data_IF_279865972185
#
_entry.id   IF_279865972185
#
_cell.length_a   1.000
_cell.length_b   1.000
_cell.length_c   1.000
_cell.angle_alpha   90.00
_cell.angle_beta   90.00
_cell.angle_gamma   90.00
#
_symmetry.space_group_name_H-M   'P 1'
#
loop_
_entity.id
_entity.type
_entity.pdbx_description
1 polymer ?
#
# COMPACT_ATOMS: atom_id res chain seq x y z
N UNK A 1 9.15 -25.18 -23.40
CA UNK A 1 9.12 -25.46 -22.41
C UNK A 1 8.02 -26.53 -22.25
N UNK A 2 8.16 -28.31 -21.24
CA UNK A 2 7.28 -28.46 -21.32
C UNK A 2 6.29 -28.47 -19.83
N UNK A 3 5.09 -28.23 -19.56
CA UNK A 3 3.86 -28.16 -18.82
C UNK A 3 4.55 -28.17 -17.81
N UNK A 4 5.40 -29.13 -16.55
CA UNK A 4 5.95 -29.31 -15.43
C UNK A 4 7.65 -28.64 -15.60
N UNK A 5 8.21 -28.29 -16.37
CA UNK A 5 9.30 -27.30 -16.61
C UNK A 5 8.19 -26.22 -16.46
N UNK A 6 7.15 -25.74 -16.59
CA UNK A 6 6.51 -24.48 -16.84
C UNK A 6 6.10 -24.14 -15.38
N UNK A 7 5.33 -25.33 -14.98
CA UNK A 7 4.73 -25.13 -13.43
C UNK A 7 5.78 -25.16 -12.65
N UNK A 8 6.87 -25.66 -12.34
CA UNK A 8 8.51 -25.36 -11.64
C UNK A 8 8.71 -24.09 -11.82
N UNK A 9 8.83 -23.44 -13.04
CA UNK A 9 9.43 -22.25 -12.90
C UNK A 9 8.48 -21.14 -12.59
N UNK A 10 7.07 -21.66 -12.27
CA UNK A 10 6.24 -20.35 -11.91
C UNK A 10 6.83 -20.19 -10.39
N UNK A 11 6.56 -21.80 -9.62
CA UNK A 11 6.66 -21.87 -8.82
C UNK A 11 8.00 -20.74 -7.76
N UNK A 12 9.33 -21.20 -8.34
CA UNK A 12 10.41 -20.49 -8.50
C UNK A 12 10.15 -18.96 -8.36
N UNK A 13 9.34 -18.42 -9.33
CA UNK A 13 8.99 -17.41 -9.97
C UNK A 13 8.58 -16.62 -8.22
N UNK A 14 7.78 -17.63 -8.24
CA UNK A 14 6.51 -16.96 -6.88
C UNK A 14 7.62 -17.18 -5.77
N UNK A 15 8.39 -17.74 -5.63
CA UNK A 15 9.04 -17.64 -4.11
C UNK A 15 10.26 -16.71 -4.07
N UNK A 16 10.88 -16.39 -5.48
CA UNK A 16 11.81 -15.18 -5.16
C UNK A 16 11.08 -13.96 -5.46
N UNK A 17 10.32 -13.92 -5.66
CA UNK A 17 9.13 -12.56 -5.75
C UNK A 17 8.19 -12.71 -3.82
N UNK A 18 8.53 -13.46 -3.58
CA UNK A 18 6.95 -13.52 -2.25
C UNK A 18 7.91 -12.82 -1.32
N UNK A 19 9.16 -12.86 -0.72
CA UNK A 19 10.22 -12.08 0.22
C UNK A 19 9.45 -10.57 0.31
N UNK A 20 9.74 -9.87 -0.92
CA UNK A 20 9.64 -8.98 -1.76
C UNK A 20 7.96 -7.70 -1.20
N UNK A 21 6.74 -9.18 -2.09
CA UNK A 21 5.49 -8.78 -1.10
C UNK A 21 5.17 -8.71 0.31
N UNK A 22 5.60 -9.53 0.69
CA UNK A 22 5.31 -9.82 2.24
C UNK A 22 6.10 -8.67 2.94
N UNK A 23 7.31 -8.31 2.76
CA UNK A 23 8.03 -7.03 3.52
C UNK A 23 6.92 -5.82 2.94
N UNK A 24 6.23 -5.70 1.88
CA UNK A 24 5.52 -4.92 1.93
C UNK A 24 3.89 -4.63 2.84
N UNK A 25 3.70 -5.61 2.85
CA UNK A 25 2.46 -6.19 3.83
C UNK A 25 2.66 -5.73 5.26
N UNK A 26 4.41 -6.43 5.30
CA UNK A 26 4.98 -5.93 6.81
C UNK A 26 4.58 -4.63 6.85
N UNK A 27 4.78 -3.91 6.10
CA UNK A 27 5.16 -2.33 6.66
C UNK A 27 3.46 -1.64 6.16
N UNK A 28 3.02 -2.23 5.43
CA UNK A 28 1.68 -1.62 5.27
C UNK A 28 0.53 -2.10 6.80
N UNK A 29 1.06 -3.00 7.70
CA UNK A 29 0.49 -3.81 8.34
C UNK A 29 1.10 -3.03 10.11
N UNK A 30 2.17 -2.33 9.53
CA UNK A 30 2.71 -1.48 10.86
C UNK A 30 3.64 -2.92 11.19
N UNK A 31 3.73 -3.76 11.45
CA UNK A 31 4.35 -5.40 11.70
C UNK A 31 5.57 -5.40 11.54
N UNK A 32 6.32 -4.75 10.58
CA UNK A 32 7.50 -4.37 10.26
C UNK A 32 8.52 -4.08 11.40
N UNK A 33 9.24 -5.03 11.81
CA UNK A 33 10.33 -4.37 12.77
C UNK A 33 11.95 -4.11 11.79
N UNK A 34 12.35 -3.44 11.90
CA UNK A 34 13.30 -2.71 11.29
C UNK A 34 14.62 -3.41 12.09
N UNK A 35 15.82 -4.23 11.56
CA UNK A 35 17.24 -4.27 12.49
C UNK A 35 17.51 -2.65 12.43
N UNK A 36 17.86 -2.47 13.80
CA UNK A 36 18.77 -1.00 14.36
C UNK A 36 20.64 -1.44 14.33
N UNK A 37 20.86 -0.61 13.62
CA UNK A 37 22.60 -0.49 13.42
C UNK A 37 22.88 0.56 14.75
N UNK A 38 23.00 0.70 14.89
CA UNK A 38 23.71 1.76 16.20
C UNK A 38 24.84 0.99 16.81
N UNK A 39 25.82 1.73 17.70
CA UNK A 39 27.28 1.31 18.23
C UNK A 39 26.93 1.88 19.23
N UNK A 40 25.96 3.12 19.49
CA UNK A 40 26.11 3.60 20.65
C UNK A 40 25.22 3.58 21.89
N UNK A 41 23.98 2.66 21.55
CA UNK A 41 22.98 2.79 21.98
C UNK A 41 22.80 1.02 22.29
N UNK A 42 22.76 0.75 23.30
CA UNK A 42 23.17 -1.14 24.00
C UNK A 42 21.68 -1.46 23.60
N UNK A 43 21.95 -2.97 23.19
CA UNK A 43 20.41 -3.78 22.99
C UNK A 43 19.63 -3.44 23.58
N UNK A 44 19.68 -4.11 24.66
CA UNK A 44 18.68 -3.77 25.70
C UNK A 44 17.40 -2.57 26.29
N UNK A 45 18.22 -1.48 25.60
CA UNK A 45 17.47 -0.05 25.55
C UNK A 45 16.80 -0.45 24.23
N UNK A 46 17.89 -0.54 22.84
CA UNK A 46 16.57 -0.52 21.81
C UNK A 46 15.59 -1.29 21.56
N UNK A 47 15.50 -2.50 21.96
CA UNK A 47 14.32 -3.29 22.85
C UNK A 47 13.20 -2.70 23.23
N UNK A 48 13.48 -1.98 24.27
CA UNK A 48 12.49 -0.96 24.44
C UNK A 48 11.92 0.16 24.06
N UNK A 49 12.79 0.81 23.36
CA UNK A 49 12.05 1.94 22.65
C UNK A 49 11.68 1.69 21.10
N UNK A 50 10.66 0.77 21.01
CA UNK A 50 10.49 0.39 19.45
C UNK A 50 9.52 1.10 18.91
N UNK A 51 9.82 2.51 17.77
CA UNK A 51 9.02 3.01 17.04
C UNK A 51 7.66 1.99 16.24
N UNK A 52 6.35 2.69 16.26
CA UNK A 52 5.70 2.17 15.00
C UNK A 52 5.08 3.54 14.35
N UNK A 53 5.26 3.49 13.67
CA UNK A 53 4.75 4.74 12.14
C UNK A 53 3.71 4.10 11.09
N UNK A 54 3.10 4.34 10.74
CA UNK A 54 1.84 3.91 9.45
C UNK A 54 1.87 4.91 8.49
N UNK A 55 3.18 5.36 7.81
CA UNK A 55 3.44 6.36 6.51
C UNK A 55 2.51 5.51 5.36
N UNK A 56 3.44 4.05 5.58
CA UNK A 56 3.24 3.27 4.04
C UNK A 56 2.10 2.77 3.85
N UNK A 57 1.11 2.79 5.23
CA UNK A 57 -0.40 2.68 5.29
C UNK A 57 -1.23 3.63 4.45
N UNK A 58 -0.69 5.12 5.06
CA UNK A 58 -1.44 6.00 4.61
C UNK A 58 -1.30 6.79 3.88
N UNK A 59 -0.07 5.91 2.84
CA UNK A 59 0.20 6.52 1.09
C UNK A 59 -0.57 5.86 0.64
N UNK A 60 -0.58 4.59 1.28
CA UNK A 60 -1.89 3.43 -0.35
C UNK A 60 -3.11 3.80 0.02
N UNK A 61 -3.67 4.03 1.32
CA UNK A 61 -5.13 3.95 2.28
C UNK A 61 -5.75 5.63 1.51
N UNK A 62 -4.78 6.30 1.08
CA UNK A 62 -5.12 7.74 0.93
C UNK A 62 -5.24 8.04 -0.54
N UNK A 63 -4.51 7.10 -1.36
CA UNK A 63 -4.74 6.51 -2.66
C UNK A 63 -6.23 5.73 -3.22
N UNK A 64 -5.89 4.49 -2.57
CA UNK A 64 -7.12 3.66 -2.37
C UNK A 64 -8.65 3.82 -2.49
N UNK A 65 -8.57 4.56 -0.95
CA UNK A 65 -9.74 5.45 -0.78
C UNK A 65 -10.59 6.15 -1.64
N UNK A 66 -9.77 6.52 -2.61
CA UNK A 66 -10.43 7.42 -3.58
C UNK A 66 -10.84 6.32 -4.86
N UNK A 67 -10.28 5.70 -5.05
CA UNK A 67 -10.34 4.15 -6.39
C UNK A 67 -11.53 4.14 -5.90
N UNK A 68 -12.62 4.58 -6.23
CA UNK A 68 -14.48 3.96 -6.24
C UNK A 68 -14.40 3.09 -7.65
N UNK A 69 -14.63 2.39 -7.75
CA UNK A 69 -14.81 1.38 -9.24
C UNK A 69 -16.38 1.63 -9.20
N UNK A 70 -17.03 1.83 -10.09
CA UNK A 70 -18.80 2.29 -10.44
C UNK A 70 -19.37 1.31 -10.90
N UNK A 71 -18.74 1.28 -12.63
CA UNK A 71 -19.42 0.37 -13.45
C UNK A 71 -18.53 0.18 -14.23
N UNK A 72 -19.28 -0.79 -15.77
CA UNK A 72 -18.75 -0.82 -17.06
C UNK A 72 -19.90 0.01 -17.88
N UNK A 73 -19.59 1.42 -18.66
CA UNK A 73 -20.30 1.64 -19.47
C UNK A 73 -20.00 0.72 -21.00
N UNK A 74 -21.41 0.83 -21.52
CA UNK A 74 -21.59 0.12 -23.01
C UNK A 74 -20.95 -2.27 -22.50
N UNK A 75 -21.60 -1.75 -21.82
CA UNK A 75 -21.60 -3.58 -21.68
C UNK A 75 -22.69 -4.29 -22.09
N UNK A 76 -22.06 -4.60 -23.39
CA UNK A 76 -22.46 -5.63 -24.46
C UNK A 76 -22.70 -7.02 -24.34
N UNK A 77 -22.09 -7.08 -23.33
CA UNK A 77 -22.00 -8.90 -22.56
C UNK A 77 -21.74 -9.06 -21.32
N UNK A 78 -23.07 -7.89 -21.10
CA UNK A 78 -23.59 -8.04 -19.50
C UNK A 78 -22.56 -8.23 -18.13
N UNK A 79 -20.78 -8.06 -18.27
CA UNK A 79 -20.15 -8.34 -16.97
C UNK A 79 -20.38 -7.18 -15.48
N UNK A 80 -21.20 -6.58 -15.63
CA UNK A 80 -21.44 -6.16 -14.68
C UNK A 80 -22.35 -7.15 -14.05
N UNK A 81 -23.69 -7.59 -14.31
CA UNK A 81 -24.34 -8.55 -13.97
C UNK A 81 -23.24 -9.69 -13.08
N UNK A 82 -21.90 -10.23 -13.52
CA UNK A 82 -21.34 -10.94 -12.98
C UNK A 82 -20.50 -10.77 -12.00
N UNK A 83 -20.20 -8.89 -12.17
CA UNK A 83 -19.49 -8.48 -10.73
C UNK A 83 -20.72 -8.39 -9.46
N UNK A 84 -22.07 -8.03 -9.59
CA UNK A 84 -22.98 -7.76 -8.86
C UNK A 84 -23.37 -9.31 -8.14
N UNK A 85 -22.72 -10.11 -8.82
CA UNK A 85 -22.91 -11.79 -8.12
C UNK A 85 -21.71 -11.65 -7.42
N UNK A 86 -20.54 -11.20 -7.61
CA UNK A 86 -19.56 -11.36 -6.74
C UNK A 86 -19.15 -10.46 -5.48
N UNK A 87 -20.13 -10.27 -4.62
CA UNK A 87 -19.78 -8.93 -3.56
C UNK A 87 -19.07 -7.76 -4.42
N UNK A 88 -19.37 -7.06 -5.28
CA UNK A 88 -18.44 -6.03 -6.04
C UNK A 88 -18.00 -5.46 -4.72
N UNK A 89 -19.26 -4.95 -3.70
CA UNK A 89 -18.79 -3.56 -2.87
C UNK A 89 -17.35 -4.01 -1.99
N UNK A 90 -16.82 -5.35 -1.89
CA UNK A 90 -15.60 -5.66 -1.00
C UNK A 90 -14.52 -5.87 -2.39
N UNK A 91 -14.94 -7.05 -3.53
CA UNK A 91 -13.98 -7.15 -4.24
C UNK A 91 -13.41 -6.19 -4.85
N UNK A 92 -13.79 -4.93 -5.55
CA UNK A 92 -13.02 -4.30 -6.07
C UNK A 92 -12.11 -3.57 -5.21
N UNK A 93 -12.80 -3.15 -3.73
CA UNK A 93 -11.43 -2.44 -3.07
C UNK A 93 -10.47 -3.15 -2.88
N UNK A 94 -10.83 -4.66 -2.50
CA UNK A 94 -9.93 -5.95 -2.23
C UNK A 94 -8.86 -5.47 -3.08
N UNK A 95 -9.10 -5.77 -4.20
CA UNK A 95 -8.13 -5.80 -5.65
C UNK A 95 -7.22 -4.18 -5.45
N UNK A 96 -7.81 -3.37 -5.94
CA UNK A 96 -7.04 -2.00 -5.63
C UNK A 96 -6.56 -1.81 -4.36
N UNK A 97 -6.63 -2.20 -3.04
CA UNK A 97 -6.04 -2.11 -2.38
C UNK A 97 -4.68 -3.20 -2.09
N UNK A 98 -5.19 -4.57 -2.78
CA UNK A 98 -3.93 -5.52 -2.69
C UNK A 98 -2.85 -5.21 -3.97
N UNK A 99 -3.17 -4.77 -4.94
CA UNK A 99 -2.85 -4.21 -6.27
C UNK A 99 -1.68 -2.76 -5.52
N UNK A 100 -2.35 -1.92 -5.20
CA UNK A 100 -1.14 -0.73 -4.78
C UNK A 100 -0.37 -1.55 -3.33
N UNK A 101 -0.54 -2.26 -2.74
CA UNK A 101 0.33 -3.13 -1.68
C UNK A 101 1.17 -3.60 -2.67
N UNK A 102 1.20 -4.67 -3.47
CA UNK A 102 2.22 -5.58 -3.69
C UNK A 102 2.28 -5.34 -4.99
N UNK A 103 2.01 -4.18 -5.56
CA UNK A 103 2.30 -4.33 -7.03
C UNK A 103 1.13 -4.21 -8.22
N UNK A 104 0.80 -5.63 -7.93
CA UNK A 104 -0.42 -6.39 -8.38
C UNK A 104 -1.19 -6.81 -7.79
N UNK A 105 -2.51 -7.91 -7.82
CA UNK A 105 -3.14 -8.69 -7.52
C UNK A 105 -3.66 -9.80 -8.43
N UNK A 106 -4.24 -10.75 -8.02
CA UNK A 106 -4.48 -11.64 -9.15
C UNK A 106 -5.67 -12.49 -8.83
N UNK A 107 -6.69 -12.11 -10.20
CA UNK A 107 -8.56 -12.23 -9.74
C UNK A 107 -8.41 -13.56 -10.61
N UNK A 108 -8.69 -14.89 -9.34
CA UNK A 108 -9.23 -16.16 -9.94
C UNK A 108 -10.66 -16.87 -10.18
N UNK A 109 -10.53 -16.76 -11.14
CA UNK A 109 -12.33 -17.15 -11.70
C UNK A 109 -12.27 -18.42 -12.11
N UNK A 110 -13.33 -18.91 -11.51
CA UNK A 110 -13.82 -20.61 -11.19
C UNK A 110 -15.47 -20.57 -11.53
N UNK A 111 -15.74 -21.53 -12.11
CA UNK A 111 -17.40 -21.98 -12.16
C UNK A 111 -17.98 -22.10 -10.80
N UNK A 112 -19.18 -21.49 -10.79
CA UNK A 112 -19.90 -21.37 -9.81
C UNK A 112 -21.17 -22.18 -9.73
N UNK A 113 -21.81 -21.98 -9.28
CA UNK A 113 -23.20 -22.74 -9.01
C UNK A 113 -23.89 -21.93 -9.53
N UNK A 114 -25.22 -22.42 -10.88
CA UNK A 114 -25.81 -21.59 -11.40
C UNK A 114 -25.43 -20.77 -12.70
N UNK A 115 -24.23 -21.56 -13.17
CA UNK A 115 -23.68 -20.95 -14.44
C UNK A 115 -22.45 -19.42 -14.35
N UNK A 116 -23.00 -19.04 -13.07
CA UNK A 116 -22.54 -17.85 -12.58
C UNK A 116 -20.70 -17.89 -12.08
N UNK A 117 -19.97 -17.20 -13.17
CA UNK A 117 -18.74 -17.37 -12.54
C UNK A 117 -18.14 -16.43 -10.93
N UNK A 118 -17.11 -17.56 -10.57
CA UNK A 118 -16.98 -16.80 -9.03
C UNK A 118 -15.58 -16.48 -9.03
N UNK A 119 -15.65 -14.86 -8.95
CA UNK A 119 -14.24 -14.00 -8.62
C UNK A 119 -13.77 -14.09 -7.40
N UNK A 120 -12.24 -14.77 -7.26
CA UNK A 120 -11.74 -15.00 -5.70
C UNK A 120 -10.19 -13.61 -6.42
N UNK A 121 -10.65 -12.86 -5.53
CA UNK A 121 -8.66 -11.76 -4.98
C UNK A 121 -7.80 -12.70 -4.24
N UNK A 122 -6.93 -12.93 -5.18
CA UNK A 122 -5.44 -13.76 -4.45
C UNK A 122 -4.55 -12.69 -4.46
N UNK A 123 -3.49 -13.03 -3.34
CA UNK A 123 -2.82 -11.64 -3.01
C UNK A 123 -1.53 -11.99 -3.95
N UNK A 124 -0.98 -11.40 -4.31
CA UNK A 124 0.40 -11.57 -5.60
C UNK A 124 1.59 -11.94 -4.33
N UNK A 125 2.03 -12.15 -3.33
CA UNK A 125 2.46 -13.55 -2.56
C UNK A 125 1.81 -15.35 -2.54
N UNK A 126 0.38 -15.67 -3.28
CA UNK A 126 0.23 -16.54 -3.63
C UNK A 126 0.52 -16.65 -4.97
N UNK A 127 0.34 -16.02 -6.05
CA UNK A 127 0.26 -16.07 -7.13
C UNK A 127 1.16 -15.57 -7.86
N UNK A 128 1.03 -16.19 -8.82
CA UNK A 128 2.15 -15.51 -10.09
C UNK A 128 2.05 -15.78 -11.79
N UNK A 129 2.54 -15.58 -12.80
CA UNK A 129 2.55 -16.10 -14.08
C UNK A 129 3.30 -15.25 -15.28
N UNK A 130 3.19 -16.08 -15.99
CA UNK A 130 3.75 -15.53 -17.41
C UNK A 130 2.73 -14.52 -18.36
N UNK A 131 2.90 -13.37 -17.86
CA UNK A 131 2.16 -12.33 -18.67
C UNK A 131 2.69 -12.09 -19.93
N UNK A 132 1.58 -11.93 -21.35
CA UNK A 132 1.97 -11.84 -22.35
C UNK A 132 1.93 -10.00 -22.95
N UNK A 133 3.09 -9.23 -22.45
CA UNK A 133 3.22 -8.31 -23.07
C UNK A 133 2.29 -7.22 -23.64
N UNK A 134 1.61 -7.59 -24.84
CA UNK A 134 0.78 -7.06 -26.27
C UNK A 134 -0.41 -6.99 -25.04
N UNK A 135 -1.28 -8.38 -24.83
CA UNK A 135 -2.91 -8.23 -24.49
C UNK A 135 -2.71 -7.76 -22.82
N UNK A 136 -1.50 -7.74 -21.77
CA UNK A 136 -1.61 -7.76 -20.99
C UNK A 136 -1.62 -8.79 -19.95
N UNK A 137 -2.92 -10.16 -20.91
CA UNK A 137 -3.63 -11.16 -20.24
C UNK A 137 -2.11 -12.59 -19.60
N UNK A 138 -2.60 -13.39 -18.84
CA UNK A 138 -1.86 -14.42 -18.72
C UNK A 138 -1.59 -15.46 -19.67
N UNK A 139 -0.67 -15.98 -20.18
CA UNK A 139 -0.41 -17.25 -20.92
C UNK A 139 -0.08 -18.95 -20.18
N UNK A 140 0.01 -18.22 -18.80
CA UNK A 140 0.14 -19.79 -17.87
C UNK A 140 0.05 -18.52 -16.70
N UNK A 141 -0.94 -19.59 -15.59
CA UNK A 141 -0.79 -18.76 -14.60
C UNK A 141 -0.54 -19.91 -13.04
N UNK A 142 -0.17 -19.60 -12.17
CA UNK A 142 0.19 -20.40 -11.07
C UNK A 142 -0.83 -20.01 -9.72
N UNK A 143 -1.19 -20.43 -8.80
CA UNK A 143 -1.48 -20.04 -7.52
C UNK A 143 -1.81 -20.81 -6.32
N UNK A 144 -1.23 -20.32 -5.06
CA UNK A 144 -1.71 -21.25 -4.18
C UNK A 144 -2.88 -20.73 -3.90
N UNK A 145 -3.75 -21.95 -3.40
CA UNK A 145 -5.22 -21.56 -3.09
C UNK A 145 -5.11 -21.64 -1.32
N UNK A 146 -4.61 -22.43 -0.90
CA UNK A 146 -4.31 -23.15 0.33
C UNK A 146 -3.15 -22.91 0.89
N UNK A 147 -2.49 -23.11 2.52
CA UNK A 147 -1.91 -23.29 2.64
C UNK A 147 -1.93 -23.70 4.03
N UNK A 148 -1.24 -25.17 4.89
CA UNK A 148 -0.44 -25.84 6.17
C UNK A 148 -0.53 -24.54 7.18
N UNK A 149 -0.75 -25.40 8.24
CA UNK A 149 -0.23 -24.55 9.51
C UNK A 149 1.47 -24.12 9.56
N UNK A 150 2.25 -24.52 8.62
CA UNK A 150 3.65 -24.70 8.73
C UNK A 150 4.19 -23.71 7.75
N UNK A 151 2.53 -22.80 6.85
CA UNK A 151 2.98 -22.03 5.41
C UNK A 151 3.21 -22.91 4.51
N UNK A 152 3.10 -23.96 4.04
CA UNK A 152 3.38 -25.04 2.77
C UNK A 152 2.62 -24.87 2.13
N UNK A 153 2.29 -25.21 0.35
CA UNK A 153 1.37 -24.98 -0.06
C UNK A 153 0.13 -26.61 0.08
N UNK A 154 -0.93 -26.55 0.73
CA UNK A 154 -1.63 -27.92 0.44
C UNK A 154 -2.34 -28.04 -0.72
N UNK A 155 -3.15 -26.88 -1.09
CA UNK A 155 -3.86 -26.56 -2.62
C UNK A 155 -3.17 -25.71 -3.67
N UNK A 156 -2.80 -26.04 -4.63
CA UNK A 156 -2.02 -25.35 -5.44
C UNK A 156 -2.68 -25.76 -7.17
N UNK A 157 -3.11 -24.44 -7.81
CA UNK A 157 -4.15 -24.61 -9.23
C UNK A 157 -2.72 -24.00 -10.30
N UNK A 158 -2.64 -24.89 -11.04
CA UNK A 158 -2.00 -24.45 -12.60
C UNK A 158 -2.81 -24.31 -13.59
N UNK A 159 -3.17 -23.01 -13.84
CA UNK A 159 -4.24 -22.22 -14.78
C UNK A 159 -2.98 -22.34 -16.38
N UNK A 160 -3.98 -22.87 -17.45
CA UNK A 160 -3.56 -22.99 -18.73
C UNK A 160 -4.83 -22.30 -19.62
N UNK A 161 -4.81 -22.29 -20.74
CA UNK A 161 -5.66 -21.65 -21.65
C UNK A 161 -6.93 -22.26 -22.02
N UNK A 162 -6.84 -23.95 -21.80
CA UNK A 162 -8.01 -24.76 -21.89
C UNK A 162 -8.52 -25.55 -20.76
N UNK A 163 -7.47 -25.45 -19.60
CA UNK A 163 -7.75 -26.61 -18.12
C UNK A 163 -6.68 -25.57 -17.27
N UNK A 164 -7.43 -25.78 -16.01
CA UNK A 164 -6.96 -25.91 -14.65
C UNK A 164 -6.40 -27.11 -14.33
N UNK A 165 -5.48 -27.13 -13.82
CA UNK A 165 -4.88 -28.63 -12.94
C UNK A 165 -5.00 -28.36 -11.39
N UNK A 166 -5.41 -29.29 -10.50
CA UNK A 166 -5.02 -28.77 -9.17
C UNK A 166 -4.34 -29.80 -8.70
N UNK A 167 -3.03 -29.58 -7.89
CA UNK A 167 -2.39 -29.79 -7.02
C UNK A 167 -2.63 -30.33 -5.16
N UNK A 168 -2.76 -31.41 -4.61
CA UNK A 168 -2.76 -31.36 -3.55
C UNK A 168 -1.71 -31.75 -3.08
N UNK A 169 -1.10 -31.24 -1.95
CA UNK A 169 0.65 -31.75 -1.64
C UNK A 169 1.12 -32.45 -2.74
N UNK A 170 1.37 -31.23 -3.71
CA UNK A 170 1.71 -31.40 -4.98
C UNK A 170 2.12 -32.58 -5.63
N UNK A 171 1.00 -33.52 -5.80
CA UNK A 171 0.57 -34.21 -6.37
C UNK A 171 -0.45 -34.38 -7.22
N UNK A 172 -0.64 -33.99 -8.64
CA UNK A 172 -1.63 -33.88 -9.43
C UNK A 172 -3.17 -34.66 -9.13
N UNK A 173 -4.11 -33.88 -8.98
CA UNK A 173 -5.14 -34.61 -8.82
C UNK A 173 -6.43 -34.35 -10.11
N UNK A 174 -6.23 -35.54 -10.60
CA UNK A 174 -6.75 -35.72 -12.36
C UNK A 174 -8.28 -34.89 -12.40
N UNK A 175 -8.58 -35.70 -10.75
CA UNK A 175 -10.23 -35.58 -10.61
C UNK A 175 -10.98 -34.27 -10.46
N UNK A 176 -9.67 -33.18 -10.14
CA UNK A 176 -10.00 -32.40 -10.02
C UNK A 176 -10.04 -31.49 -10.97
N UNK A 177 -9.20 -31.74 -12.14
CA UNK A 177 -8.70 -30.76 -13.34
C UNK A 177 -9.93 -30.10 -14.09
N UNK A 178 -10.12 -29.02 -14.37
CA UNK A 178 -11.55 -28.31 -14.91
C UNK A 178 -10.59 -27.97 -16.08
N UNK A 179 -12.06 -28.10 -17.14
CA UNK A 179 -11.39 -28.06 -18.54
C UNK A 179 -12.56 -26.84 -19.08
N UNK A 180 -12.17 -25.77 -19.95
CA UNK A 180 -12.96 -24.36 -20.12
C UNK A 180 -12.33 -24.07 -21.39
N UNK A 181 -13.75 -23.83 -22.21
CA UNK A 181 -13.29 -22.97 -23.76
C UNK A 181 -13.13 -21.57 -24.22
N UNK A 182 -12.28 -21.23 -22.67
CA UNK A 182 -11.75 -19.61 -22.87
C UNK A 182 -10.90 -19.29 -23.49
N UNK A 183 -9.58 -19.60 -23.75
CA UNK A 183 -8.20 -19.51 -24.79
C UNK A 183 -7.49 -18.33 -23.81
N UNK A 184 -7.90 -18.35 -22.79
CA UNK A 184 -7.00 -17.87 -21.42
C UNK A 184 -7.23 -18.78 -20.02
N UNK A 185 -5.79 -18.54 -19.22
CA UNK A 185 -5.84 -18.81 -17.79
C UNK A 185 -7.32 -18.25 -17.16
N UNK A 186 -7.78 -18.65 -16.13
CA UNK A 186 -8.62 -18.56 -15.87
C UNK A 186 -8.20 -18.09 -14.16
N UNK A 187 -6.87 -16.96 -14.10
CA UNK A 187 -6.47 -16.33 -13.51
C UNK A 187 -6.05 -15.14 -14.11
N UNK A 188 -6.29 -13.82 -13.74
CA UNK A 188 -6.24 -12.58 -14.07
C UNK A 188 -5.62 -11.51 -13.63
N UNK A 189 -4.53 -10.84 -13.83
CA UNK A 189 -3.33 -9.43 -13.17
C UNK A 189 -3.96 -8.76 -13.25
N UNK A 190 -4.73 -7.83 -11.79
CA UNK A 190 -4.74 -6.53 -11.58
C UNK A 190 -3.38 -6.02 -11.22
N UNK A 191 -3.21 -5.02 -12.23
CA UNK A 191 -1.79 -4.54 -12.33
C UNK A 191 -1.64 -3.03 -11.59
N UNK A 192 -1.29 -2.42 -10.87
CA UNK A 192 -0.79 -1.01 -10.71
C UNK A 192 0.79 -0.53 -11.18
N UNK A 193 0.43 0.37 -11.81
CA UNK A 193 1.42 0.79 -12.61
C UNK A 193 2.41 -0.19 -13.01
N UNK A 194 2.25 -0.78 -14.49
CA UNK A 194 3.07 -1.51 -15.21
C UNK A 194 3.53 -0.80 -15.97
N UNK A 195 4.74 -1.59 -16.58
CA UNK A 195 6.03 -0.11 -17.52
C UNK A 195 6.60 -2.01 -18.05
N UNK A 196 7.28 -1.56 -19.41
CA UNK A 196 8.20 -2.21 -20.47
C UNK A 196 9.05 -3.32 -19.18
N UNK A 197 9.46 -2.98 -18.60
CA UNK A 197 10.66 -3.63 -17.52
C UNK A 197 10.20 -4.09 -15.94
N UNK A 198 8.93 -4.17 -16.16
CA UNK A 198 7.90 -4.82 -14.88
C UNK A 198 6.83 -4.88 -15.28
N UNK A 199 6.34 -5.77 -15.88
CA UNK A 199 4.94 -6.07 -16.16
C UNK A 199 4.04 -6.18 -15.11
N UNK A 200 4.66 -6.59 -14.57
CA UNK A 200 3.74 -7.14 -13.14
C UNK A 200 3.73 -5.65 -11.84
N UNK A 201 4.17 -4.05 -12.71
CA UNK A 201 4.18 -3.41 -12.27
C UNK A 201 4.80 -2.62 -10.71
N UNK A 202 4.54 -1.62 -10.14
CA UNK A 202 5.42 -1.00 -8.96
C UNK A 202 3.75 -0.91 -8.15
N UNK A 203 4.37 -1.14 -7.22
CA UNK A 203 3.49 -0.91 -5.55
C UNK A 203 3.49 0.44 -5.55
N UNK A 204 2.72 0.97 -4.58
CA UNK A 204 2.79 2.17 -4.50
C UNK A 204 3.75 2.63 -2.83
N UNK A 205 3.91 1.15 -2.26
CA UNK A 205 5.31 1.29 -1.36
C UNK A 205 6.44 1.62 -1.81
N UNK A 206 6.67 2.50 -1.88
CA UNK A 206 8.56 2.41 -2.67
C UNK A 206 9.65 2.03 -1.83
N UNK A 207 10.55 2.28 -2.28
CA UNK A 207 11.88 1.65 -1.47
C UNK A 207 12.09 3.09 -1.10
N UNK A 208 11.86 4.47 -1.70
CA UNK A 208 12.22 5.42 -0.51
C UNK A 208 11.05 5.62 0.30
N UNK A 209 9.69 5.29 0.01
CA UNK A 209 8.94 5.40 1.29
C UNK A 209 9.20 4.97 2.49
N UNK A 210 9.69 3.32 2.33
CA UNK A 210 10.22 2.50 3.45
C UNK A 210 11.35 3.30 3.92
N UNK A 211 12.42 3.78 3.16
CA UNK A 211 13.33 4.51 3.70
C UNK A 211 13.44 5.70 4.83
N UNK A 212 12.60 6.89 4.09
CA UNK A 212 11.57 7.90 4.89
C UNK A 212 11.36 7.19 6.75
N UNK A 213 10.34 6.18 6.25
CA UNK A 213 9.53 5.52 7.31
C UNK A 213 10.30 4.94 8.53
N UNK A 214 11.42 4.14 7.85
CA UNK A 214 12.56 3.66 9.15
C UNK A 214 13.29 5.08 9.71
N UNK A 215 13.67 5.95 8.77
CA UNK A 215 14.32 7.33 9.04
C UNK A 215 13.62 7.80 10.36
N UNK A 216 12.72 7.94 10.35
CA UNK A 216 11.37 8.70 10.54
C UNK A 216 11.23 7.78 12.31
N UNK A 217 10.99 6.40 12.12
CA UNK A 217 11.58 5.72 13.32
C UNK A 217 12.09 5.65 14.27
N UNK A 218 13.60 5.79 13.28
CA UNK A 218 14.87 5.55 14.65
C UNK A 218 15.26 6.86 15.01
N UNK A 219 14.45 8.52 14.26
CA UNK A 219 14.31 9.63 15.20
C UNK A 219 13.44 9.78 16.25
N UNK A 220 12.36 8.83 16.09
CA UNK A 220 12.02 8.71 17.27
C UNK A 220 12.14 7.99 18.64
N UNK A 221 12.62 7.11 18.27
CA UNK A 221 13.36 6.06 19.26
C UNK A 221 14.54 6.72 19.93
N UNK A 222 15.25 7.18 19.34
CA UNK A 222 16.67 8.03 19.51
C UNK A 222 15.99 8.90 20.22
N UNK A 223 14.87 9.55 20.07
CA UNK A 223 14.56 11.19 20.71
C UNK A 223 13.45 10.45 21.99
N UNK A 224 12.87 9.10 22.26
CA UNK A 224 12.93 8.29 23.51
C UNK A 224 13.70 8.02 24.35
N UNK A 225 14.76 7.63 23.87
CA UNK A 225 15.91 7.57 24.84
C UNK A 225 16.45 8.81 25.04
N UNK A 226 16.67 9.76 24.22
CA UNK A 226 17.28 11.00 24.95
C UNK A 226 16.70 11.42 25.47
N UNK A 227 15.49 11.48 25.73
CA UNK A 227 14.57 12.06 27.02
C UNK A 227 14.86 10.93 28.36
N UNK A 228 14.75 10.22 28.18
CA UNK A 228 14.73 9.18 29.50
C UNK A 228 16.19 10.07 30.45
N UNK A 229 17.12 10.19 29.22
CA UNK A 229 18.70 10.95 30.17
C UNK A 229 18.76 12.49 30.30
N UNK A 230 17.19 13.04 29.97
CA UNK A 230 16.85 14.76 29.93
C UNK A 230 16.38 14.44 31.30
N UNK A 231 15.48 13.42 31.79
CA UNK A 231 14.32 13.40 32.81
C UNK A 231 15.82 13.08 34.03
N UNK A 232 16.97 12.67 33.90
CA UNK A 232 17.88 12.22 34.75
C UNK A 232 19.88 12.88 34.46
N UNK A 233 19.25 13.99 34.27
CA UNK A 233 20.94 14.62 34.03
C UNK A 233 22.39 14.61 34.87
N UNK A 234 23.42 14.00 34.21
CA UNK A 234 24.88 13.20 34.40
C UNK A 234 25.28 14.86 35.38
N UNK A 235 25.67 14.37 36.74
CA UNK A 235 26.53 15.48 37.46
C UNK A 235 27.43 14.67 37.34
N UNK A 236 28.60 15.41 37.73
CA UNK A 236 30.18 15.38 37.88
C UNK A 236 30.52 15.91 39.08
N UNK A 237 31.71 15.76 39.64
CA UNK A 237 32.47 16.28 41.03
C UNK A 237 34.05 16.32 40.70
N UNK A 238 34.47 17.58 40.71
CA UNK A 238 36.18 17.56 40.45
C UNK A 238 36.25 18.21 41.52
N UNK A 239 37.76 17.67 41.78
CA UNK A 239 38.68 18.31 42.87
C UNK A 239 37.91 17.63 44.12
N UNK A 240 37.63 16.45 44.45
CA UNK A 240 37.68 15.06 45.70
C UNK A 240 39.23 15.24 45.99
N UNK A 241 39.44 14.84 47.51
CA UNK A 241 40.61 14.41 48.08
C UNK A 241 41.13 12.96 47.57
N UNK A 242 42.55 12.89 47.81
CA UNK A 242 42.64 11.36 47.81
C UNK A 242 42.30 10.24 48.58
N UNK A 243 41.43 11.00 49.44
CA UNK A 243 41.24 10.12 50.51
C UNK A 243 39.35 9.90 50.59
N UNK A 244 38.85 10.60 50.10
CA UNK A 244 37.68 10.57 49.51
C UNK A 244 36.78 8.91 49.27
N UNK A 245 36.54 7.69 49.94
CA UNK A 245 36.03 6.95 49.79
C UNK A 245 35.02 6.94 48.58
N UNK A 246 35.08 6.23 47.31
CA UNK A 246 34.30 5.73 46.37
C UNK A 246 32.87 5.79 46.82
N UNK A 247 32.40 6.70 46.02
CA UNK A 247 30.93 7.03 45.87
C UNK A 247 30.39 5.84 45.09
N UNK A 248 29.24 5.23 45.93
CA UNK A 248 28.27 4.35 45.60
C UNK A 248 27.63 5.06 43.91
N UNK A 249 27.77 4.98 42.74
CA UNK A 249 27.56 5.76 41.33
C UNK A 249 26.52 5.46 41.41
N UNK A 250 25.14 4.53 41.77
CA UNK A 250 23.73 4.38 42.14
C UNK A 250 23.27 5.63 42.90
N UNK A 251 23.76 6.29 44.05
CA UNK A 251 23.21 7.22 45.35
C UNK A 251 23.43 8.52 44.54
N UNK A 252 24.74 8.69 43.91
CA UNK A 252 24.79 10.10 43.00
C UNK A 252 24.15 10.08 42.04
N UNK A 253 22.99 9.14 41.69
CA UNK A 253 22.23 9.65 40.19
C UNK A 253 20.95 9.99 40.88
N UNK A 254 20.33 9.94 42.26
CA UNK A 254 18.79 9.29 42.76
C UNK A 254 19.05 11.07 44.04
N UNK A 255 19.14 12.24 43.78
CA UNK A 255 19.29 12.96 44.40
C UNK A 255 19.56 13.08 45.96
N UNK A 256 20.89 11.96 46.46
CA UNK A 256 21.50 12.40 47.83
C UNK A 256 22.21 13.61 47.83
N UNK A 257 21.72 14.97 48.26
CA UNK A 257 22.28 15.79 48.56
C UNK A 257 23.62 15.27 49.15
N UNK A 258 24.44 15.99 47.97
CA UNK A 258 25.96 15.98 48.10
C UNK A 258 26.36 17.37 48.93
N UNK A 259 26.39 16.96 50.24
CA UNK A 259 27.04 18.33 50.76
C UNK A 259 28.47 18.14 50.67
N UNK A 260 29.71 18.38 49.99
CA UNK A 260 30.66 18.17 50.31
C UNK A 260 31.18 19.67 51.08
N UNK A 261 31.82 18.89 52.38
CA UNK A 261 32.75 19.42 52.87
C UNK A 261 34.03 20.15 52.83
N UNK A 262 34.34 21.33 52.98
CA UNK A 262 35.64 22.50 52.45
C UNK A 262 36.85 21.63 53.49
N UNK A 263 38.56 21.45 52.63
CA UNK A 263 39.28 20.87 53.21
C UNK A 263 40.22 22.10 53.68
N UNK A 264 40.64 21.61 54.74
CA UNK A 264 41.72 22.06 55.38
C UNK A 264 42.00 23.57 54.67
N UNK A 265 42.43 23.60 53.49
CA UNK A 265 43.58 24.26 52.51
C UNK A 265 42.76 25.22 52.17
N UNK A 266 41.18 25.01 52.04
CA UNK A 266 40.06 25.83 51.50
C UNK A 266 39.66 25.79 49.77
N UNK A 267 40.26 24.98 49.71
CA UNK A 267 39.71 24.52 47.91
C UNK A 267 38.13 23.52 48.63
N UNK A 268 37.30 23.76 47.52
CA UNK A 268 35.84 23.43 47.50
C UNK A 268 35.48 22.18 46.23
N UNK A 269 35.07 21.22 46.16
CA UNK A 269 35.20 20.19 45.35
C UNK A 269 33.51 20.57 44.12
N UNK A 270 34.04 21.31 42.93
CA UNK A 270 33.14 22.15 42.57
C UNK A 270 32.06 20.78 41.57
N UNK A 271 31.36 21.07 41.75
CA UNK A 271 29.96 20.18 40.91
C UNK A 271 29.66 20.74 39.85
N UNK A 272 29.43 19.95 38.65
CA UNK A 272 29.26 20.38 37.29
C UNK A 272 28.11 19.64 37.04
N UNK A 273 27.46 20.17 35.87
CA UNK A 273 26.49 19.12 35.10
C UNK A 273 27.06 19.41 33.85
N UNK A 274 26.85 17.95 33.20
CA UNK A 274 26.72 17.75 31.24
C UNK A 274 25.54 19.13 30.89
N UNK A 275 26.09 19.42 29.81
CA UNK A 275 24.83 19.94 29.04
C UNK A 275 23.65 18.89 28.20
N UNK A 276 22.90 19.72 28.88
CA UNK A 276 21.70 18.03 28.25
C UNK A 276 21.47 18.80 26.97
N UNK A 277 21.89 18.03 26.00
CA UNK A 277 21.30 18.47 24.38
C UNK A 277 19.99 18.31 24.39
N UNK A 278 19.37 19.25 23.26
CA UNK A 278 18.32 19.92 23.18
C UNK A 278 17.42 18.56 22.17
N UNK A 279 16.30 18.68 22.07
CA UNK A 279 15.08 18.05 21.33
C UNK A 279 14.69 18.70 19.96
N UNK A 280 15.75 19.90 20.24
CA UNK A 280 14.71 20.56 18.43
C UNK A 280 15.37 19.47 17.59
N UNK A 281 17.08 18.94 17.49
CA UNK A 281 17.07 18.24 16.30
C UNK A 281 16.47 17.27 16.29
N UNK A 282 15.74 16.34 17.02
CA UNK A 282 14.83 15.48 16.35
C UNK A 282 13.76 15.92 15.97
N UNK A 283 12.70 16.87 16.14
CA UNK A 283 12.09 17.46 15.65
C UNK A 283 11.66 17.72 14.41
N UNK A 284 13.37 18.34 14.08
CA UNK A 284 13.87 18.53 12.49
C UNK A 284 14.15 17.29 11.39
N UNK A 285 14.55 16.41 11.97
CA UNK A 285 14.81 15.54 11.33
C UNK A 285 13.64 14.73 11.28
N UNK A 286 12.48 14.36 11.72
CA UNK A 286 11.32 14.01 11.72
C UNK A 286 10.41 14.87 10.96
N UNK A 287 10.35 15.88 11.05
CA UNK A 287 10.40 16.76 9.69
C UNK A 287 10.71 17.05 8.33
N UNK A 288 12.09 16.78 8.10
CA UNK A 288 12.63 16.58 7.16
C UNK A 288 12.45 15.23 6.68
N UNK A 289 11.97 13.79 7.17
CA UNK A 289 11.96 12.46 6.88
C UNK A 289 10.01 12.96 6.36
N UNK A 290 9.43 13.79 7.49
CA UNK A 290 7.77 13.46 6.63
C UNK A 290 8.11 14.33 5.61
N UNK A 291 8.70 15.71 5.85
CA UNK A 291 9.01 16.21 3.72
C UNK A 291 9.20 15.12 2.65
N UNK A 292 10.08 14.36 3.18
CA UNK A 292 10.56 13.46 1.92
C UNK A 292 9.95 12.08 1.68
N UNK A 293 8.80 11.74 2.64
CA UNK A 293 7.75 11.06 2.53
C UNK A 293 6.54 11.40 1.78
N UNK A 294 6.48 12.85 1.88
CA UNK A 294 5.11 13.49 1.35
C UNK A 294 5.08 13.55 -0.26
N UNK A 295 6.71 14.30 -0.93
CA UNK A 295 7.00 14.37 -1.91
C UNK A 295 7.08 12.84 -2.87
N UNK A 296 7.49 11.74 -1.96
CA UNK A 296 7.11 10.49 -2.84
C UNK A 296 6.36 9.93 -3.13
N UNK A 297 5.52 10.31 -1.75
CA UNK A 297 3.87 9.59 -2.08
C UNK A 297 3.08 10.70 -2.86
N UNK A 298 3.38 11.85 -2.67
CA UNK A 298 2.23 13.14 -3.66
C UNK A 298 1.47 13.48 -2.24
N UNK A 299 1.68 13.04 -1.02
CA UNK A 299 0.47 13.66 0.32
C UNK A 299 1.57 14.95 0.42
N UNK A 300 0.58 15.92 1.33
CA UNK A 300 1.24 16.82 2.21
C UNK A 300 1.67 16.68 3.28
N UNK A 301 2.65 17.14 3.82
CA UNK A 301 3.11 17.56 5.14
C UNK A 301 1.70 17.47 6.59
N UNK A 302 0.64 18.14 5.89
CA UNK A 302 -0.34 18.65 6.90
C UNK A 302 -1.03 16.81 6.83
N UNK A 303 -1.37 16.15 5.75
CA UNK A 303 -1.44 14.69 5.72
C UNK A 303 -0.83 13.58 6.57
N UNK A 304 0.57 14.06 6.94
CA UNK A 304 1.48 13.54 7.68
C UNK A 304 1.09 13.95 9.53
N UNK A 305 0.47 14.77 9.41
CA UNK A 305 0.55 15.37 11.08
C UNK A 305 1.64 16.82 11.20
N UNK A 306 1.76 16.94 10.20
CA UNK A 306 2.86 18.22 10.50
C UNK A 306 1.80 19.79 9.67
N UNK A 307 0.66 19.97 10.48
CA UNK A 307 -0.21 21.55 10.14
C UNK A 307 0.54 22.51 9.98
N UNK A 308 0.46 23.32 9.08
CA UNK A 308 0.62 25.13 9.20
C UNK A 308 0.01 25.62 9.71
N UNK A 309 -0.11 26.67 10.59
CA UNK A 309 -0.55 27.30 11.66
C UNK A 309 -1.34 28.43 10.73
N UNK A 310 -1.36 28.49 9.23
CA UNK A 310 -2.14 29.11 8.17
C UNK A 310 -3.05 28.33 7.88
N UNK A 311 -4.20 28.42 7.83
CA UNK A 311 -5.31 27.88 6.89
C UNK A 311 -5.24 28.14 5.03
N UNK A 312 -5.37 27.10 4.19
CA UNK A 312 -4.70 26.85 3.07
C UNK A 312 -6.05 27.17 2.63
N UNK A 313 -5.98 28.04 1.38
CA UNK A 313 -7.45 27.90 0.66
C UNK A 313 -7.83 26.71 -0.13
N UNK A 314 -9.14 26.59 -0.37
CA UNK A 314 -9.63 25.38 -1.16
C UNK A 314 -8.74 25.20 -2.46
N UNK A 315 -8.49 25.85 -3.10
CA UNK A 315 -8.00 26.19 -4.62
C UNK A 315 -6.03 25.45 -3.84
N UNK A 316 -5.33 26.27 -2.84
CA UNK A 316 -4.12 25.55 -2.69
C UNK A 316 -4.33 24.16 -2.52
N UNK A 317 -5.14 23.84 -1.67
CA UNK A 317 -5.42 22.46 -1.21
C UNK A 317 -5.68 21.64 -2.13
N UNK A 318 -6.50 21.84 -3.32
CA UNK A 318 -6.85 21.12 -4.46
C UNK A 318 -5.16 21.27 -5.45
N UNK A 319 -4.45 22.28 -5.22
CA UNK A 319 -3.23 22.44 -6.07
C UNK A 319 -2.08 21.52 -5.04
N UNK A 320 -2.26 21.38 -3.90
CA UNK A 320 -1.27 20.66 -2.82
C UNK A 320 -1.78 18.63 -3.84
N UNK A 321 -2.85 18.78 -4.51
CA UNK A 321 -3.10 17.43 -3.81
C UNK A 321 -3.20 16.96 -6.13
N UNK A 322 -2.66 17.69 -6.55
CA UNK A 322 -2.77 17.46 -7.75
C UNK A 322 -1.71 16.10 -8.13
N UNK A 323 -0.82 16.23 -7.47
CA UNK A 323 0.07 15.09 -8.03
C UNK A 323 -0.22 13.78 -7.24
N UNK A 324 -1.50 13.60 -6.31
CA UNK A 324 -2.19 12.43 -5.90
C UNK A 324 -3.18 12.40 -6.75
N UNK A 325 -3.55 13.40 -7.01
CA UNK A 325 -5.11 13.28 -8.33
C UNK A 325 -4.30 12.47 -9.66
N UNK A 326 -3.50 13.14 -10.12
CA UNK A 326 -2.33 12.37 -11.56
C UNK A 326 -2.14 10.93 -10.87
N UNK A 327 -1.89 10.38 -9.84
CA UNK A 327 -1.60 8.89 -9.59
C UNK A 327 -2.76 8.38 -9.66
N UNK A 328 -3.90 8.90 -9.07
CA UNK A 328 -5.06 8.29 -9.42
C UNK A 328 -5.53 7.73 -10.64
N UNK A 329 -5.46 8.68 -11.42
CA UNK A 329 -6.25 8.81 -12.89
C UNK A 329 -5.26 7.80 -13.38
N UNK A 330 -3.95 7.38 -13.62
CA UNK A 330 -3.12 6.37 -14.05
C UNK A 330 -3.42 5.31 -13.37
N UNK A 331 -3.53 4.66 -12.27
CA UNK A 331 -4.40 4.38 -11.19
C UNK A 331 -5.43 3.60 -11.74
N UNK A 332 -6.90 4.38 -11.97
CA UNK A 332 -8.13 4.33 -12.72
C UNK A 332 -7.85 3.12 -14.33
N UNK A 333 -6.98 3.85 -15.01
CA UNK A 333 -6.42 3.44 -16.35
C UNK A 333 -5.82 2.12 -16.32
N UNK A 334 -4.79 1.77 -15.04
CA UNK A 334 -4.16 0.64 -15.00
C UNK A 334 -5.16 -0.52 -14.75
N UNK A 335 -5.94 -0.12 -13.49
CA UNK A 335 -6.70 -1.04 -12.93
C UNK A 335 -7.93 -1.31 -13.46
N UNK A 336 -8.31 -0.59 -14.34
CA UNK A 336 -9.62 -0.45 -15.16
C UNK A 336 -9.56 -1.50 -16.58
N UNK A 337 -8.18 -1.45 -16.80
CA UNK A 337 -8.18 -2.38 -17.76
C UNK A 337 -8.02 -4.06 -17.37
N UNK A 338 -7.51 -3.88 -16.07
CA UNK A 338 -7.19 -5.22 -15.34
C UNK A 338 -8.73 -5.77 -15.04
N UNK A 339 -9.87 -4.88 -14.30
CA UNK A 339 -11.39 -5.10 -14.27
C UNK A 339 -12.15 -5.90 -15.58
N UNK A 340 -11.75 -4.98 -16.74
CA UNK A 340 -12.12 -5.10 -17.60
C UNK A 340 -12.17 -6.73 -18.48
N UNK A 341 -10.50 -7.07 -18.37
CA UNK A 341 -10.10 -8.19 -18.54
C UNK A 341 -10.33 -9.32 -17.74
N UNK A 342 -10.74 -8.76 -16.22
CA UNK A 342 -11.77 -9.84 -15.59
C UNK A 342 -13.09 -10.43 -16.05
N UNK A 343 -13.71 -9.09 -16.79
CA UNK A 343 -14.87 -9.30 -16.88
C UNK A 343 -14.98 -9.86 -18.34
N UNK A 344 -14.20 -9.94 -19.21
CA UNK A 344 -13.90 -10.59 -20.11
C UNK A 344 -13.88 -12.09 -20.09
N UNK A 345 -12.91 -12.21 -19.99
CA UNK A 345 -12.39 -14.21 -19.13
C UNK A 345 -14.02 -14.39 -18.56
N UNK A 346 -14.22 -14.21 -17.47
CA UNK A 346 -15.51 -14.15 -16.75
C UNK A 346 -16.58 -14.66 -17.98
N UNK A 347 -17.07 -13.42 -18.84
CA UNK A 347 -17.58 -13.65 -19.93
C UNK A 347 -17.65 -15.04 -20.50
N UNK A 348 -16.45 -15.57 -21.13
CA UNK A 348 -16.08 -16.37 -21.64
C UNK A 348 -16.25 -17.64 -21.27
N UNK A 349 -16.19 -17.28 -19.85
CA UNK A 349 -16.35 -18.79 -18.64
C UNK A 349 -18.06 -19.01 -18.73
N UNK A 350 -18.76 -18.00 -19.05
CA UNK A 350 -20.19 -17.63 -18.42
C UNK A 350 -20.72 -18.48 -19.87
N UNK A 351 -20.77 -18.12 -20.73
CA UNK A 351 -20.83 -18.54 -22.29
C UNK A 351 -20.38 -19.81 -22.76
N UNK A 352 -19.37 -20.26 -21.85
CA UNK A 352 -18.25 -21.07 -23.23
C UNK A 352 -18.21 -20.96 -24.52
N UNK A 353 -17.58 -19.94 -24.43
CA UNK A 353 -17.72 -19.19 -25.80
C UNK A 353 -15.91 -18.21 -25.45
N UNK A 354 -14.90 -18.72 -26.41
CA UNK A 354 -13.98 -17.64 -26.54
C UNK A 354 -13.78 -16.54 -27.39
N UNK A 355 -14.44 -15.91 -26.65
CA UNK A 355 -14.62 -14.22 -27.40
C UNK A 355 -12.97 -13.84 -27.47
N UNK A 356 -13.19 -12.84 -28.27
CA UNK A 356 -12.28 -11.82 -28.85
C UNK A 356 -11.53 -10.41 -27.17
N UNK A 357 -10.65 -10.48 -26.83
CA UNK A 357 -10.62 -9.17 -26.15
C UNK A 357 -10.82 -7.61 -26.68
N UNK A 358 -10.93 -7.78 -28.61
CA UNK A 358 -11.03 -6.71 -28.84
C UNK A 358 -12.65 -6.37 -29.19
N UNK A 359 -13.20 -7.44 -28.95
CA UNK A 359 -14.75 -7.31 -29.12
C UNK A 359 -15.47 -6.53 -27.46
N UNK A 360 -14.45 -6.22 -26.72
CA UNK A 360 -14.91 -5.68 -25.65
C UNK A 360 -13.94 -3.94 -25.58
N UNK A 361 -14.32 -3.50 -26.73
CA UNK A 361 -13.54 -2.25 -27.31
C UNK A 361 -14.30 -1.22 -26.73
N UNK A 362 -15.33 -1.50 -26.52
CA UNK A 362 -16.52 0.16 -26.40
C UNK A 362 -16.75 0.08 -24.73
N UNK A 363 -16.44 -1.38 -24.32
CA UNK A 363 -16.34 -1.42 -23.28
C UNK A 363 -15.59 -0.50 -22.16
N UNK A 364 -16.49 0.75 -21.00
CA UNK A 364 -15.58 1.80 -20.40
C UNK A 364 -15.63 1.55 -19.32
N UNK A 365 -14.33 1.07 -18.39
CA UNK A 365 -14.51 0.95 -16.96
C UNK A 365 -15.01 2.76 -16.59
N UNK A 366 -15.82 2.95 -16.01
CA UNK A 366 -16.35 3.95 -14.54
C UNK A 366 -15.79 4.09 -13.37
N UNK A 367 -15.46 4.93 -13.03
CA UNK A 367 -14.72 5.57 -11.20
C UNK A 367 -15.64 6.78 -11.16
N UNK A 368 -16.16 6.83 -9.72
CA UNK A 368 -16.27 7.87 -9.25
C UNK A 368 -15.49 8.72 -9.43
N UNK A 369 -15.98 10.17 -9.05
CA UNK A 369 -14.44 11.37 -9.00
C UNK A 369 -13.56 11.38 -8.21
N UNK A 370 -11.77 11.22 -8.04
CA UNK A 370 -11.26 11.13 -6.74
C UNK A 370 -11.45 12.32 -5.97
N UNK A 371 -11.94 13.60 -6.51
CA UNK A 371 -12.26 13.82 -5.04
C UNK A 371 -13.93 14.43 -4.72
N UNK A 372 -14.71 14.56 -4.19
CA UNK A 372 -16.02 15.14 -4.34
C UNK A 372 -16.00 16.41 -4.26
N UNK A 373 -17.24 16.57 -5.44
CA UNK A 373 -17.41 17.62 -6.09
C UNK A 373 -17.66 19.21 -4.10
N UNK A 374 -17.15 19.36 -3.90
CA UNK A 374 -17.91 20.58 -2.79
C UNK A 374 -19.18 21.42 -3.06
N UNK A 375 -19.73 22.53 -2.49
CA UNK A 375 -20.75 22.92 -2.98
C UNK A 375 -20.11 24.03 -3.84
N UNK A 376 -18.97 24.72 -3.71
CA UNK A 376 -18.45 26.07 -4.77
C UNK A 376 -18.42 25.49 -6.06
N UNK A 377 -18.37 23.84 -6.40
CA UNK A 377 -17.21 23.08 -7.40
C UNK A 377 -18.51 23.03 -7.87
N UNK A 378 -19.85 22.66 -7.06
CA UNK A 378 -20.84 22.39 -7.98
C UNK A 378 -21.47 23.42 -8.36
N UNK A 379 -21.80 24.25 -7.87
CA UNK A 379 -22.09 25.74 -8.54
C UNK A 379 -20.93 26.14 -10.22
N UNK A 380 -20.18 25.53 -9.67
CA UNK A 380 -19.71 26.30 -10.72
C UNK A 380 -19.75 25.45 -11.85
N UNK A 381 -19.80 24.41 -11.66
CA UNK A 381 -20.19 22.97 -12.65
C UNK A 381 -21.30 23.74 -13.25
N UNK A 382 -22.73 23.60 -12.14
CA UNK A 382 -23.80 24.50 -12.55
C UNK A 382 -24.07 25.55 -13.75
N UNK A 383 -23.11 26.62 -13.07
CA UNK A 383 -22.79 27.53 -14.48
C UNK A 383 -22.56 27.28 -15.28
N UNK A 384 -21.35 26.58 -15.61
CA UNK A 384 -20.90 26.31 -16.66
C UNK A 384 -21.48 24.90 -17.74
N UNK A 385 -22.35 24.29 -17.08
CA UNK A 385 -22.87 23.12 -17.59
C UNK A 385 -24.34 24.04 -18.21
N UNK A 386 -24.80 25.04 -17.38
CA UNK A 386 -26.08 26.30 -18.63
C UNK A 386 -25.06 26.42 -19.19
N UNK A 387 -24.28 27.38 -19.07
CA UNK A 387 -23.65 28.00 -20.41
C UNK A 387 -23.12 27.15 -21.51
N UNK A 388 -22.44 25.88 -21.35
CA UNK A 388 -22.16 24.73 -22.46
C UNK A 388 -23.68 24.26 -23.14
N UNK A 389 -24.70 23.93 -22.43
CA UNK A 389 -25.68 23.86 -22.92
C UNK A 389 -26.36 24.91 -23.87
N UNK A 390 -26.71 25.82 -23.49
CA UNK A 390 -27.25 26.88 -24.27
C UNK A 390 -26.25 26.88 -25.16
N UNK A 391 -24.79 27.17 -25.33
CA UNK A 391 -24.24 27.05 -26.80
C UNK A 391 -24.65 26.03 -27.24
N UNK A 392 -24.36 24.42 -26.55
CA UNK A 392 -24.58 23.14 -27.65
C UNK A 392 -25.84 22.69 -27.01
N UNK A 393 -27.06 22.30 -27.31
CA UNK A 393 -27.88 22.05 -26.92
C UNK A 393 -27.45 20.39 -26.67
N UNK A 394 -28.44 19.94 -25.19
CA UNK A 394 -27.76 18.38 -24.88
C UNK A 394 -26.09 18.06 -24.91
N UNK A 395 -24.99 18.98 -24.97
CA UNK A 395 -23.70 18.87 -24.57
C UNK A 395 -23.25 18.27 -23.53
N UNK A 396 -24.35 18.87 -22.07
CA UNK A 396 -23.99 18.26 -20.74
C UNK A 396 -25.49 17.61 -20.25
N UNK A 397 -25.11 15.89 -20.15
CA UNK A 397 -25.93 15.17 -19.66
C UNK A 397 -25.76 14.97 -18.14
N UNK A 398 -27.09 14.54 -17.49
CA UNK A 398 -26.47 13.69 -16.29
C UNK A 398 -25.76 12.98 -15.93
N UNK A 399 -25.32 12.51 -16.62
CA UNK A 399 -24.07 11.34 -17.15
C UNK A 399 -22.98 11.90 -16.69
N UNK A 400 -23.11 13.21 -17.65
CA UNK A 400 -21.78 14.40 -17.45
C UNK A 400 -21.49 14.95 -16.18
N UNK A 401 -22.55 14.99 -15.45
CA UNK A 401 -22.89 15.73 -14.33
C UNK A 401 -22.05 14.40 -13.34
N UNK A 402 -22.16 13.72 -13.38
CA UNK A 402 -22.41 12.34 -12.65
C UNK A 402 -20.84 12.62 -12.33
N UNK A 403 -20.35 11.97 -13.68
CA UNK A 403 -18.65 11.63 -14.02
C UNK A 403 -18.39 12.99 -13.83
N UNK A 404 -18.38 14.37 -13.40
CA UNK A 404 -17.62 15.67 -12.74
C UNK A 404 -17.72 15.87 -11.34
N UNK A 405 -19.02 15.06 -10.87
CA UNK A 405 -19.19 15.42 -9.56
C UNK A 405 -19.76 14.49 -8.52
N UNK A 406 -19.49 12.98 -8.77
CA UNK A 406 -20.38 12.20 -8.66
C UNK A 406 -21.63 11.79 -8.21
N UNK A 407 -22.62 12.75 -7.93
CA UNK A 407 -23.63 12.77 -7.65
C UNK A 407 -24.43 12.27 -8.60
N UNK A 408 -25.51 11.46 -8.18
CA UNK A 408 -26.24 10.23 -9.34
C UNK A 408 -27.52 11.49 -8.99
N UNK A 409 -28.20 12.62 -10.46
CA UNK A 409 -29.28 12.59 -10.31
C UNK A 409 -30.43 11.78 -10.14
N UNK A 410 -31.69 12.11 -9.50
CA UNK A 410 -32.65 11.71 -9.98
C UNK A 410 -33.41 11.26 -10.93
N UNK A 411 -33.82 10.02 -10.94
CA UNK A 411 -34.30 9.78 -12.41
C UNK A 411 -35.45 10.52 -13.18
#
# INVERSE_FOLDING_TARGET
MTENETLEYLRNKLNAHKKRVNLRYEQYDMKKLDPETGITIPASIRYRYKSVLGWCAKGVDSLADRLVFREFENDNFEINQIFYMNNPDTFFDSAVLSALIASCCFVYISEGTDDTPRLQVIEASNATGMIDPITGLLTSGYAVLERDKYGNASLEAFFLPDRTKYYVNKQLREDLTTHHNVGHPLLVPIIHRPDAVRPFGRSRITRSGMYYQRYAKRTLERADITAEFYSFPQKYVTGLSDTAEPMDTWKATISSMLMFEKDEGGDAPKLGQFNVPSMSPFTEQLRTAASGFAGETGLTLDDLGFVSDNPSSVEALKASHENLRLAGRKAQRSIGSGFLNVGYIAACLRDDYPYLRSQFYQTIPKWEPLFEADANTLTLVGDGAIKLNQAVPGYVTGNVIRDLTGIKGAD
#
